data_IF_587888120298
#
_entry.id   IF_587888120298
#
_cell.length_a   1.000
_cell.length_b   1.000
_cell.length_c   1.000
_cell.angle_alpha   90.00
_cell.angle_beta   90.00
_cell.angle_gamma   90.00
#
_symmetry.space_group_name_H-M   'P 1'
#
loop_
_entity.id
_entity.type
_entity.pdbx_description
1 polymer ?
#
# COMPACT_ATOMS: atom_id res chain seq x y z
N UNK A 1 -35.16 -54.16 12.71
CA UNK A 1 -35.10 -52.87 13.51
C UNK A 1 -33.89 -53.41 14.36
N UNK A 2 -32.94 -53.49 13.78
CA UNK A 2 -31.68 -53.24 14.68
C UNK A 2 -30.68 -52.38 14.13
N UNK A 3 -30.58 -51.98 12.87
CA UNK A 3 -29.89 -50.94 12.57
C UNK A 3 -30.18 -49.76 12.31
N UNK A 4 -31.53 -49.58 12.71
CA UNK A 4 -32.68 -47.93 12.62
C UNK A 4 -31.51 -46.92 13.40
N UNK A 5 -31.12 -47.24 14.81
CA UNK A 5 -30.46 -46.52 15.82
C UNK A 5 -28.74 -46.23 15.39
N UNK A 6 -28.32 -47.67 14.38
CA UNK A 6 -26.78 -47.47 14.41
C UNK A 6 -26.84 -45.81 13.09
N UNK A 7 -27.60 -45.81 12.63
CA UNK A 7 -27.54 -45.38 11.02
C UNK A 7 -27.13 -43.53 11.66
N UNK A 8 -28.90 -43.38 12.55
CA UNK A 8 -28.89 -42.29 13.22
C UNK A 8 -27.42 -41.81 13.84
N UNK A 9 -26.65 -42.18 14.73
CA UNK A 9 -25.40 -41.75 15.33
C UNK A 9 -24.23 -41.46 14.75
N UNK A 10 -24.27 -42.49 13.08
CA UNK A 10 -23.34 -41.92 11.72
C UNK A 10 -23.81 -40.29 11.08
N UNK A 11 -25.02 -39.97 11.24
CA UNK A 11 -25.59 -38.46 10.68
C UNK A 11 -25.54 -37.68 11.54
N UNK A 12 -24.97 -37.73 12.74
CA UNK A 12 -24.40 -36.67 13.64
C UNK A 12 -23.33 -36.86 13.90
N UNK A 13 -22.34 -37.24 13.49
CA UNK A 13 -21.09 -36.72 13.55
C UNK A 13 -20.26 -35.95 12.41
N UNK A 14 -21.10 -35.75 11.15
CA UNK A 14 -21.18 -35.38 9.50
C UNK A 14 -21.24 -33.75 9.94
N UNK A 15 -21.92 -33.28 11.45
CA UNK A 15 -22.47 -31.68 11.37
C UNK A 15 -21.14 -31.56 12.22
N UNK A 16 -20.36 -31.79 12.82
CA UNK A 16 -19.24 -31.62 13.61
C UNK A 16 -18.28 -30.98 12.33
N UNK A 17 -17.80 -31.13 11.64
CA UNK A 17 -16.64 -30.65 11.01
C UNK A 17 -16.79 -29.38 10.11
N UNK A 18 -17.67 -28.65 9.86
CA UNK A 18 -18.51 -26.97 9.27
C UNK A 18 -17.50 -26.25 10.48
N UNK A 19 -16.95 -26.48 10.96
CA UNK A 19 -16.73 -25.25 11.85
C UNK A 19 -15.41 -24.27 10.63
N UNK A 20 -16.15 -23.38 10.03
CA UNK A 20 -14.92 -22.24 9.71
C UNK A 20 -14.61 -21.42 10.47
N UNK A 21 -13.84 -21.84 11.18
CA UNK A 21 -13.03 -20.82 11.85
C UNK A 21 -12.70 -19.48 10.94
N UNK A 22 -14.10 -18.61 11.33
CA UNK A 22 -13.30 -17.60 10.51
C UNK A 22 -12.05 -16.94 11.22
N UNK A 23 -11.34 -17.15 11.24
CA UNK A 23 -9.46 -16.91 11.46
C UNK A 23 -9.98 -14.98 11.46
N UNK A 24 -10.47 -14.90 12.40
CA UNK A 24 -10.15 -12.89 12.60
C UNK A 24 -8.76 -13.13 13.13
N UNK A 25 -7.92 -13.21 12.10
CA UNK A 25 -6.55 -12.56 11.88
C UNK A 25 -6.34 -11.19 12.68
N UNK A 26 -5.75 -10.83 13.20
CA UNK A 26 -5.29 -9.50 13.88
C UNK A 26 -4.75 -8.82 12.34
N UNK A 27 -5.78 -7.80 12.26
CA UNK A 27 -5.57 -7.14 11.03
C UNK A 27 -4.58 -5.89 11.79
N UNK A 28 -3.95 -5.35 11.08
CA UNK A 28 -3.13 -3.66 11.18
C UNK A 28 -3.00 -2.98 10.14
N UNK A 29 -2.83 -1.62 10.50
CA UNK A 29 -2.98 -0.65 9.64
C UNK A 29 -1.49 -0.04 9.81
N UNK A 30 -1.05 0.27 8.24
CA UNK A 30 0.48 0.99 8.26
C UNK A 30 -0.11 2.49 7.34
N UNK A 31 0.42 3.68 7.32
CA UNK A 31 0.50 4.86 7.11
C UNK A 31 1.68 5.11 6.98
N UNK A 32 1.67 5.04 5.62
CA UNK A 32 3.09 6.11 4.89
C UNK A 32 3.04 7.17 4.48
N UNK A 33 3.49 8.18 4.93
CA UNK A 33 3.59 9.51 4.77
C UNK A 33 4.86 10.20 3.76
N UNK A 34 4.57 10.69 2.71
CA UNK A 34 5.58 11.23 1.58
C UNK A 34 5.29 13.01 1.85
N UNK A 35 6.41 13.45 2.11
CA UNK A 35 6.59 14.95 2.31
C UNK A 35 7.65 15.35 1.79
N UNK A 36 7.84 16.21 0.47
CA UNK A 36 8.20 16.64 -0.54
C UNK A 36 9.22 17.96 0.63
N UNK A 37 10.83 17.92 0.81
CA UNK A 37 11.60 18.60 1.59
C UNK A 37 12.66 20.04 0.25
N UNK A 38 12.79 20.86 0.82
CA UNK A 38 13.84 21.55 -0.23
C UNK A 38 14.98 22.40 1.18
N UNK A 39 16.13 21.93 0.91
CA UNK A 39 16.94 22.67 2.35
C UNK A 39 16.01 22.39 3.87
N UNK A 40 15.64 21.10 3.61
CA UNK A 40 14.84 20.84 5.07
C UNK A 40 13.80 21.72 5.64
N UNK A 41 13.42 22.63 4.34
CA UNK A 41 11.75 22.57 4.74
C UNK A 41 10.93 22.02 3.42
N UNK A 42 9.69 22.40 4.29
CA UNK A 42 8.50 21.66 3.41
C UNK A 42 8.07 22.32 2.14
N UNK A 43 8.62 21.45 1.38
CA UNK A 43 8.22 22.30 -0.33
C UNK A 43 6.79 22.24 -1.00
N UNK A 44 6.79 23.46 -0.46
CA UNK A 44 4.99 23.96 -1.41
C UNK A 44 5.50 24.11 -3.06
N UNK A 45 4.15 23.62 -3.93
CA UNK A 45 4.68 23.68 -5.16
C UNK A 45 3.94 24.81 -5.85
N UNK A 46 4.39 25.30 -6.95
CA UNK A 46 4.00 26.75 -7.91
C UNK A 46 4.41 27.40 -6.82
N UNK A 47 5.62 27.60 -5.67
CA UNK A 47 6.47 28.72 -5.44
C UNK A 47 7.71 28.54 -5.96
N UNK A 48 8.06 29.87 -6.18
CA UNK A 48 10.01 30.08 -6.22
C UNK A 48 10.67 29.53 -4.88
N UNK A 49 11.67 29.00 -5.07
CA UNK A 49 12.69 29.00 -4.02
C UNK A 49 14.08 29.39 -4.45
N UNK A 50 14.59 29.53 -3.78
CA UNK A 50 16.42 30.28 -3.62
C UNK A 50 17.22 29.15 -4.08
N UNK A 51 18.28 28.54 -4.90
CA UNK A 51 19.10 27.93 -5.37
C UNK A 51 20.56 28.53 -4.43
N UNK A 52 21.41 28.20 -4.02
CA UNK A 52 22.49 28.25 -3.38
C UNK A 52 23.49 29.50 -3.85
N UNK A 53 23.39 29.64 -5.06
CA UNK A 53 24.32 30.43 -5.98
C UNK A 53 22.97 31.63 -6.72
N UNK A 54 21.91 31.95 -5.96
CA UNK A 54 21.35 33.09 -6.11
C UNK A 54 20.02 32.78 -7.17
N UNK A 55 20.34 31.48 -7.89
CA UNK A 55 18.94 31.37 -8.76
C UNK A 55 17.50 31.01 -8.36
N UNK A 56 16.51 31.45 -9.09
CA UNK A 56 15.28 31.36 -8.17
C UNK A 56 15.15 29.75 -9.22
N UNK A 57 14.67 28.28 -8.07
CA UNK A 57 13.78 27.05 -8.98
C UNK A 57 12.24 27.58 -8.33
N UNK A 58 11.67 27.24 -9.77
CA UNK A 58 10.27 27.02 -9.36
C UNK A 58 9.69 25.31 -9.78
N UNK A 59 8.98 24.96 -9.09
CA UNK A 59 8.82 23.32 -8.94
C UNK A 59 6.68 23.45 -9.11
N UNK A 60 6.69 23.03 -10.48
CA UNK A 60 5.42 22.87 -11.25
C UNK A 60 5.12 21.72 -11.43
N UNK A 61 5.57 20.76 -11.61
CA UNK A 61 5.85 19.63 -11.08
C UNK A 61 6.53 18.61 -10.70
N UNK A 62 6.25 17.77 -9.54
CA UNK A 62 6.86 16.29 -9.00
C UNK A 62 5.63 15.10 -8.89
N UNK A 63 6.01 13.98 -9.44
CA UNK A 63 5.12 13.16 -9.15
C UNK A 63 6.61 11.79 -9.30
N UNK A 64 6.49 10.93 -8.98
CA UNK A 64 6.66 9.73 -8.77
C UNK A 64 5.82 8.33 -8.39
N UNK A 65 6.50 7.16 -9.48
CA UNK A 65 5.95 5.87 -9.26
C UNK A 65 6.94 5.25 -7.86
N UNK A 66 6.03 4.50 -7.64
CA UNK A 66 6.13 3.64 -6.61
C UNK A 66 5.66 1.97 -6.99
N UNK A 67 6.83 0.62 -6.52
CA UNK A 67 6.69 -0.02 -7.22
C UNK A 67 7.51 -1.14 -6.29
N UNK A 68 6.85 -2.40 -6.39
CA UNK A 68 7.60 -3.63 -5.61
C UNK A 68 7.55 -3.37 -4.02
N UNK A 69 6.52 -2.93 -3.15
CA UNK A 69 6.51 -2.29 -1.94
C UNK A 69 6.05 -3.43 -1.30
N UNK A 70 7.14 -4.14 -0.35
CA UNK A 70 6.74 -4.92 0.86
C UNK A 70 6.99 -4.88 1.99
N UNK A 71 6.74 -5.47 3.11
CA UNK A 71 6.89 -5.95 4.49
C UNK A 71 7.84 -6.70 4.47
N UNK A 72 8.95 -6.97 4.80
CA UNK A 72 9.54 -8.44 5.29
C UNK A 72 10.00 -8.67 6.27
N UNK A 73 9.10 -9.75 6.98
CA UNK A 73 9.10 -10.40 8.36
C UNK A 73 10.40 -11.98 8.32
N UNK A 74 10.70 -13.08 8.99
CA UNK A 74 10.68 -13.90 9.24
C UNK A 74 10.55 -14.89 8.78
N UNK A 75 8.50 -14.96 8.05
CA UNK A 75 8.38 -15.86 7.42
C UNK A 75 8.29 -15.56 5.87
N UNK A 76 8.44 -14.61 5.18
CA UNK A 76 8.64 -13.94 3.80
C UNK A 76 8.27 -12.46 3.99
N UNK A 77 7.53 -12.49 2.60
CA UNK A 77 7.28 -10.75 1.91
C UNK A 77 5.81 -10.51 2.33
N UNK A 78 5.11 -9.36 2.81
CA UNK A 78 4.01 -9.48 2.67
C UNK A 78 3.66 -7.83 1.59
N UNK A 79 3.09 -8.08 0.48
CA UNK A 79 2.68 -7.31 -0.37
C UNK A 79 2.35 -5.76 0.02
N UNK A 80 2.31 -4.59 -0.23
CA UNK A 80 1.82 -3.46 0.05
C UNK A 80 1.35 -3.11 -1.00
N UNK A 81 1.74 -2.64 -2.08
CA UNK A 81 0.94 -2.19 -3.10
C UNK A 81 1.62 -3.03 -4.62
N UNK A 82 1.01 -2.64 -5.26
CA UNK A 82 1.77 -2.82 -6.98
C UNK A 82 2.32 -1.97 -7.16
N UNK A 83 1.91 -1.03 -7.86
CA UNK A 83 2.17 0.26 -8.38
C UNK A 83 1.25 1.37 -7.80
N UNK A 84 1.92 2.63 -7.18
CA UNK A 84 1.25 3.76 -7.08
C UNK A 84 2.06 4.66 -7.58
N UNK A 85 0.94 5.70 -8.21
CA UNK A 85 1.39 6.90 -8.58
C UNK A 85 1.11 8.04 -7.43
N UNK A 86 2.46 8.97 -6.83
CA UNK A 86 2.06 9.86 -6.26
C UNK A 86 2.28 11.19 -7.16
N UNK A 87 1.50 11.83 -7.04
CA UNK A 87 1.20 13.59 -7.74
C UNK A 87 1.15 14.44 -6.42
N UNK A 88 1.99 15.33 -6.54
CA UNK A 88 2.21 16.01 -5.62
C UNK A 88 1.93 17.63 -5.72
N UNK A 89 1.29 18.08 -7.05
CA UNK A 89 0.80 19.04 -7.66
C UNK A 89 -0.40 20.00 -6.34
N UNK A 90 -1.13 19.25 -5.66
CA UNK A 90 -1.96 19.98 -4.66
C UNK A 90 -1.15 20.43 -3.39
N UNK A 91 -0.10 20.00 -3.44
CA UNK A 91 0.39 20.55 -2.03
C UNK A 91 1.40 22.03 -2.33
N UNK A 92 0.26 22.75 -2.73
CA UNK A 92 0.81 24.21 -3.31
C UNK A 92 1.26 25.27 -1.69
N UNK A 93 0.61 24.73 -0.36
CA UNK A 93 1.23 25.87 0.46
C UNK A 93 2.02 24.76 1.59
N UNK A 94 2.30 25.77 2.50
CA UNK A 94 2.90 24.55 3.35
C UNK A 94 2.32 24.31 4.19
N UNK A 95 1.25 24.08 4.69
CA UNK A 95 0.34 23.05 5.67
C UNK A 95 -0.08 22.10 4.49
N UNK A 96 -0.29 22.02 3.46
CA UNK A 96 -0.09 21.20 2.24
C UNK A 96 0.94 20.61 2.11
N UNK A 97 2.24 21.32 2.00
CA UNK A 97 3.44 20.20 1.88
C UNK A 97 3.76 19.36 3.33
N UNK A 98 3.75 20.08 4.59
CA UNK A 98 3.32 19.16 5.67
C UNK A 98 2.95 18.11 5.69
N UNK A 99 1.79 17.97 5.18
CA UNK A 99 0.81 17.02 5.56
C UNK A 99 1.67 15.68 4.43
N UNK A 100 1.63 16.49 3.19
CA UNK A 100 2.24 15.48 2.24
C UNK A 100 1.34 14.49 1.47
N UNK A 101 1.81 13.53 0.93
CA UNK A 101 0.76 12.53 0.66
C UNK A 101 0.98 11.19 1.24
N UNK A 102 -0.42 11.32 2.13
CA UNK A 102 -0.56 9.58 2.99
C UNK A 102 -1.64 8.66 2.06
N UNK A 103 -0.24 7.30 2.66
CA UNK A 103 -1.18 6.51 1.62
C UNK A 103 -1.60 5.63 2.78
N UNK A 104 -2.87 4.89 3.20
CA UNK A 104 -3.16 4.57 4.25
C UNK A 104 -3.54 2.78 3.49
N UNK A 105 -2.76 2.40 4.06
CA UNK A 105 -2.79 0.42 4.25
C UNK A 105 -3.05 -0.31 5.43
N UNK A 106 -4.47 -0.95 4.90
CA UNK A 106 -5.13 -1.51 6.21
C UNK A 106 -5.31 -2.99 5.62
N UNK A 107 -5.65 -4.14 6.86
CA UNK A 107 -6.05 -5.18 6.84
C UNK A 107 -4.78 -6.01 6.54
N UNK A 108 -3.08 -5.54 7.03
CA UNK A 108 -2.17 -6.41 6.86
C UNK A 108 -2.47 -7.30 7.91
N UNK A 109 -1.61 -8.24 7.73
CA UNK A 109 -1.23 -9.48 9.03
C UNK A 109 -0.43 -8.48 10.12
N UNK A 110 -0.32 -8.67 11.14
CA UNK A 110 -0.36 -8.59 12.23
C UNK A 110 0.51 -8.93 12.92
N UNK A 111 1.79 -8.34 13.33
CA UNK A 111 3.18 -8.91 13.11
C UNK A 111 4.56 -8.40 13.32
N UNK A 112 5.34 -8.93 13.47
CA UNK A 112 6.75 -8.28 13.39
C UNK A 112 7.44 -8.19 11.97
N UNK A 113 7.81 -6.84 11.77
CA UNK A 113 8.48 -6.76 10.52
C UNK A 113 10.01 -6.28 10.99
N UNK A 114 10.83 -6.74 10.21
CA UNK A 114 12.03 -6.42 10.34
C UNK A 114 12.30 -5.54 9.07
N UNK A 115 11.61 -4.93 7.88
CA UNK A 115 12.35 -4.28 6.75
C UNK A 115 10.64 -3.71 5.97
N UNK A 116 10.83 -2.76 5.31
CA UNK A 116 9.75 -1.72 4.82
C UNK A 116 11.27 -1.69 3.23
N UNK A 117 10.10 -2.21 2.25
CA UNK A 117 11.18 -1.95 0.93
C UNK A 117 10.23 -1.22 0.21
N UNK A 118 10.84 -0.13 -0.41
CA UNK A 118 9.55 0.66 -1.52
C UNK A 118 10.93 0.97 -2.91
N UNK A 119 10.08 0.29 -3.98
CA UNK A 119 10.85 0.07 -5.15
C UNK A 119 10.32 2.00 -5.94
N UNK A 120 11.27 2.58 -5.94
CA UNK A 120 11.39 4.23 -7.14
C UNK A 120 10.97 4.03 -8.55
N UNK A 121 9.69 4.33 -9.24
CA UNK A 121 10.13 4.14 -10.40
C UNK A 121 8.77 3.15 -10.69
N UNK A 122 8.80 2.20 -11.91
CA UNK A 122 8.16 1.09 -12.29
C UNK A 122 9.52 -0.07 -12.30
N UNK A 123 8.82 -0.97 -12.04
CA UNK A 123 9.96 -2.37 -12.17
C UNK A 123 10.15 -2.62 -13.70
N UNK A 124 10.96 -3.10 -14.07
CA UNK A 124 11.25 -4.02 -15.45
C UNK A 124 9.73 -4.42 -16.43
N UNK A 125 9.32 -5.27 -15.42
CA UNK A 125 7.86 -6.34 -15.30
C UNK A 125 6.71 -5.63 -15.79
N UNK A 126 6.50 -3.75 -15.08
CA UNK A 126 5.59 -3.21 -14.97
C UNK A 126 5.41 -2.48 -15.87
N UNK A 127 6.99 -1.85 -16.43
CA UNK A 127 7.42 -1.05 -17.24
C UNK A 127 7.11 -2.18 -19.36
N UNK A 128 7.07 -3.17 -19.21
CA UNK A 128 7.08 -3.98 -20.05
C UNK A 128 5.32 -3.49 -20.34
N UNK A 129 4.40 -3.47 -19.72
CA UNK A 129 2.45 -3.54 -20.03
C UNK A 129 2.33 -1.56 -21.09
N UNK A 130 1.58 -2.14 -21.54
CA UNK A 130 1.29 -0.89 -22.36
C UNK A 130 -0.33 -0.99 -21.60
N UNK A 131 -1.00 0.45 -22.34
CA UNK A 131 -2.71 0.94 -22.14
C UNK A 131 -3.44 0.09 -21.79
N UNK A 132 -3.67 -0.84 -23.37
CA UNK A 132 -4.53 -2.00 -23.19
C UNK A 132 -4.07 -3.53 -22.60
N UNK A 133 -3.32 -3.30 -21.63
CA UNK A 133 -3.29 -4.64 -21.05
C UNK A 133 -3.88 -4.35 -19.82
N UNK A 134 -4.51 -3.37 -19.18
CA UNK A 134 -5.50 -2.61 -18.17
C UNK A 134 -6.92 -2.25 -18.21
N UNK A 135 -7.99 -2.91 -17.89
CA UNK A 135 -9.46 -2.64 -17.93
C UNK A 135 -9.22 -1.19 -17.29
N UNK A 136 -10.19 -0.37 -17.46
CA UNK A 136 -10.61 0.63 -17.71
C UNK A 136 -11.64 0.44 -16.41
N UNK A 137 -11.54 1.04 -15.39
CA UNK A 137 -12.70 0.62 -14.72
C UNK A 137 -12.91 2.02 -14.74
N UNK A 138 -14.07 2.28 -14.73
CA UNK A 138 -15.11 3.56 -14.86
C UNK A 138 -15.86 3.08 -13.38
N UNK A 139 -15.37 4.51 -12.49
CA UNK A 139 -16.16 4.10 -11.01
C UNK A 139 -17.10 5.38 -11.02
#
# INVERSE_FOLDING_TARGET
MKYSLLSSLFALLILSTSCEKQENTPSSSLQLQFNLTYDGQPLAMFQKVSYPDGASIFFDKFNLFLSDCYLVNETGKTSLLDVKWLDFTDLQDIEAAKKGIILDLKELPSGNYKSLTIGIGLSPAWNATKPSDYKLIIH
#
